data_IF_243472975990
#
_entry.id   IF_243472975990
#
_cell.length_a   1.000
_cell.length_b   1.000
_cell.length_c   1.000
_cell.angle_alpha   90.00
_cell.angle_beta   90.00
_cell.angle_gamma   90.00
#
_symmetry.space_group_name_H-M   'P 1'
#
loop_
_entity.id
_entity.type
_entity.pdbx_description
1 polymer ?
#
# COMPACT_ATOMS: atom_id res chain seq x y z
N UNK A 1 5.52 9.33 6.09
CA UNK A 1 6.44 7.97 7.05
C UNK A 1 6.71 8.26 8.25
N UNK A 2 6.11 7.48 9.28
CA UNK A 2 6.52 7.23 10.80
C UNK A 2 8.02 7.18 11.00
N UNK A 3 8.20 5.75 10.80
CA UNK A 3 9.25 4.70 10.70
C UNK A 3 9.41 3.79 9.53
N UNK A 4 10.65 2.83 9.55
CA UNK A 4 10.98 2.49 8.20
C UNK A 4 11.74 1.34 9.41
N UNK A 5 11.23 -0.17 8.62
CA UNK A 5 11.71 -1.51 9.61
C UNK A 5 12.22 -2.27 8.26
N UNK A 6 13.50 -2.30 8.29
CA UNK A 6 14.51 -3.12 7.61
C UNK A 6 14.35 -4.52 8.11
N UNK A 7 14.39 -5.83 7.97
CA UNK A 7 15.14 -7.33 7.81
C UNK A 7 17.08 -6.79 7.63
N UNK A 8 17.88 -6.90 8.56
CA UNK A 8 19.10 -7.20 8.18
C UNK A 8 19.55 -8.13 8.84
N UNK A 9 21.05 -8.86 9.29
CA UNK A 9 21.70 -9.84 9.51
C UNK A 9 21.81 -9.81 10.27
N UNK A 10 21.53 -9.01 11.53
CA UNK A 10 21.56 -9.05 12.98
C UNK A 10 20.13 -9.14 13.65
N UNK A 11 19.26 -9.10 13.36
CA UNK A 11 17.93 -8.79 13.37
C UNK A 11 16.83 -7.85 12.76
N UNK A 12 16.50 -6.97 13.25
CA UNK A 12 14.89 -6.02 12.78
C UNK A 12 15.93 -4.53 13.13
N UNK A 13 16.55 -3.60 11.65
CA UNK A 13 16.62 -2.46 11.87
C UNK A 13 15.23 -1.85 12.19
N UNK A 14 15.05 -0.74 12.78
CA UNK A 14 14.40 0.22 12.74
C UNK A 14 14.40 1.78 12.95
N UNK A 15 14.25 2.30 12.24
CA UNK A 15 14.61 3.75 12.00
C UNK A 15 13.11 4.58 12.10
N UNK A 16 13.49 5.76 12.90
CA UNK A 16 12.15 6.42 12.94
C UNK A 16 12.57 8.13 11.85
N UNK A 17 11.78 8.39 10.97
CA UNK A 17 11.71 9.15 9.77
C UNK A 17 11.42 10.15 10.49
N UNK A 18 12.31 10.79 11.41
CA UNK A 18 11.75 12.20 12.33
C UNK A 18 10.12 12.72 11.97
N UNK A 19 9.47 11.56 12.77
CA UNK A 19 7.82 11.13 13.51
C UNK A 19 7.65 12.18 14.44
N UNK A 20 6.61 12.67 14.23
CA UNK A 20 5.90 13.98 15.16
C UNK A 20 5.99 13.12 16.62
N UNK A 21 5.10 11.79 16.72
CA UNK A 21 4.80 11.24 17.78
C UNK A 21 5.95 10.54 18.53
N UNK A 22 7.34 10.38 17.38
CA UNK A 22 8.24 9.29 17.82
C UNK A 22 8.03 7.58 17.47
N UNK A 23 9.56 7.40 17.82
CA UNK A 23 9.38 5.62 17.98
C UNK A 23 10.14 5.52 19.26
N UNK A 24 9.55 4.39 19.71
CA UNK A 24 10.10 4.14 21.21
C UNK A 24 10.30 2.65 21.22
N UNK A 25 11.66 2.13 21.89
CA UNK A 25 11.82 1.01 23.05
C UNK A 25 11.78 0.59 24.29
N UNK A 26 11.37 0.20 25.02
CA UNK A 26 11.38 -0.07 26.23
C UNK A 26 11.39 1.31 26.92
N UNK A 27 10.54 1.99 26.46
CA UNK A 27 10.38 3.25 27.06
C UNK A 27 11.31 4.75 26.53
N UNK A 28 12.14 4.27 25.93
CA UNK A 28 13.35 5.13 25.35
C UNK A 28 13.01 5.79 23.86
N UNK A 29 13.47 7.03 23.74
CA UNK A 29 12.78 7.00 22.41
C UNK A 29 13.89 6.61 21.48
N UNK A 30 14.24 6.26 20.12
CA UNK A 30 14.80 5.67 19.15
C UNK A 30 14.94 6.44 18.17
N UNK A 31 16.02 6.65 17.47
CA UNK A 31 16.13 7.40 16.12
C UNK A 31 16.72 6.28 14.84
N UNK A 32 17.55 5.41 15.32
CA UNK A 32 17.55 4.25 14.89
C UNK A 32 18.31 2.84 15.51
N UNK A 33 17.72 1.51 15.43
CA UNK A 33 18.38 0.58 16.42
C UNK A 33 17.94 -0.82 15.62
N UNK A 34 19.14 -1.90 15.70
CA UNK A 34 18.39 -3.04 15.52
C UNK A 34 17.77 -4.03 16.85
N UNK A 35 16.91 -4.44 16.40
CA UNK A 35 15.98 -5.21 17.38
C UNK A 35 16.32 -6.45 17.34
N UNK A 36 16.65 -7.03 18.48
CA UNK A 36 16.54 -8.83 18.51
C UNK A 36 15.18 -9.41 18.26
N UNK A 37 14.47 -10.67 17.81
CA UNK A 37 13.07 -10.87 17.78
C UNK A 37 12.62 -11.32 18.72
N UNK A 38 11.21 -11.00 19.19
CA UNK A 38 10.72 -10.73 20.60
C UNK A 38 10.33 -9.87 21.06
N UNK A 39 11.37 -8.50 20.22
CA UNK A 39 11.34 -7.15 20.70
C UNK A 39 9.69 -6.34 20.38
N UNK A 40 9.07 -5.73 21.27
CA UNK A 40 8.13 -4.69 21.29
C UNK A 40 8.10 -3.04 20.99
N UNK A 41 8.11 -2.37 20.12
CA UNK A 41 8.36 -0.89 19.80
C UNK A 41 6.83 -0.39 19.94
N UNK A 42 6.95 0.98 19.98
CA UNK A 42 6.18 2.02 19.74
C UNK A 42 6.13 2.57 18.94
N UNK A 43 5.75 2.87 18.03
CA UNK A 43 5.39 3.73 16.70
C UNK A 43 4.45 4.64 16.67
N UNK A 44 4.89 6.35 17.15
CA UNK A 44 3.13 6.62 17.87
C UNK A 44 2.47 6.04 18.85
N UNK A 45 1.52 6.16 18.40
CA UNK A 45 0.21 5.53 19.16
C UNK A 45 0.07 3.64 19.65
N UNK A 46 0.90 3.43 18.26
CA UNK A 46 0.77 2.02 17.68
C UNK A 46 2.04 1.28 18.70
N UNK A 47 1.62 -0.10 18.90
CA UNK A 47 2.50 -0.86 19.04
C UNK A 47 2.90 -2.20 18.38
N UNK A 48 4.26 -2.45 18.07
CA UNK A 48 4.29 -3.73 16.83
C UNK A 48 5.43 -4.43 17.89
N UNK A 49 5.15 -5.88 17.54
CA UNK A 49 5.84 -6.87 17.96
C UNK A 49 6.60 -6.79 17.03
N UNK A 50 8.13 -8.07 17.19
CA UNK A 50 8.81 -7.86 16.14
C UNK A 50 9.16 -9.48 16.62
N UNK A 51 8.07 -10.37 16.00
CA UNK A 51 8.32 -12.09 17.05
C UNK A 51 8.78 -13.08 15.41
N UNK A 52 10.15 -13.46 15.61
CA UNK A 52 10.59 -14.36 14.87
C UNK A 52 10.01 -15.64 14.44
N UNK A 53 8.82 -15.99 15.04
CA UNK A 53 8.01 -17.26 14.83
C UNK A 53 6.38 -16.56 14.97
N UNK A 54 5.97 -16.11 13.31
CA UNK A 54 5.02 -16.64 12.75
C UNK A 54 4.18 -17.67 12.51
N UNK A 55 5.80 -19.09 12.66
CA UNK A 55 5.06 -20.32 12.50
C UNK A 55 4.71 -20.98 13.41
N UNK A 56 4.26 -20.42 14.58
CA UNK A 56 3.45 -20.95 15.76
C UNK A 56 1.72 -20.88 15.71
N UNK A 57 1.61 -19.93 14.25
CA UNK A 57 0.07 -20.07 14.53
C UNK A 57 0.35 -21.60 13.43
N UNK A 58 -0.08 -22.21 14.48
CA UNK A 58 -0.67 -23.93 14.67
C UNK A 58 -0.62 -24.41 13.11
N UNK A 59 -1.09 -24.08 12.02
CA UNK A 59 -1.13 -24.80 11.26
C UNK A 59 -0.65 -23.85 9.84
N UNK A 60 -0.23 -24.49 8.64
CA UNK A 60 0.17 -23.22 7.74
C UNK A 60 -1.39 -22.55 7.02
N UNK A 61 -2.47 -22.93 7.39
CA UNK A 61 -3.78 -22.69 7.16
C UNK A 61 -4.35 -21.63 8.18
N UNK A 62 -3.32 -21.30 8.98
CA UNK A 62 -4.08 -19.85 9.65
C UNK A 62 -2.99 -18.67 9.16
N UNK A 63 -1.68 -18.92 8.65
CA UNK A 63 -1.17 -18.00 8.00
C UNK A 63 -1.99 -17.68 6.46
N UNK A 64 -2.46 -18.25 6.05
CA UNK A 64 -3.04 -17.84 4.56
C UNK A 64 -4.56 -16.72 4.90
N UNK A 65 -4.92 -17.55 5.92
CA UNK A 65 -6.25 -16.98 6.83
C UNK A 65 -6.04 -15.61 7.21
N UNK A 66 -4.64 -15.66 7.83
CA UNK A 66 -4.32 -14.22 8.22
C UNK A 66 -3.58 -12.94 7.39
N UNK A 67 -3.25 -13.04 6.26
CA UNK A 67 -2.85 -12.42 5.12
C UNK A 67 -3.27 -12.95 3.35
N UNK A 68 -3.07 -11.65 3.11
CA UNK A 68 -3.62 -11.58 1.57
C UNK A 68 -2.92 -10.81 0.63
N UNK A 69 -1.55 -10.86 0.02
CA UNK A 69 -0.65 -10.72 -1.11
C UNK A 69 0.01 -9.57 -0.39
N UNK A 70 0.19 -9.86 0.90
CA UNK A 70 1.10 -8.56 1.30
C UNK A 70 0.21 -7.93 2.46
N UNK A 71 -1.10 -8.34 2.65
CA UNK A 71 -2.16 -7.29 3.34
C UNK A 71 -1.39 -9.06 4.99
N UNK A 72 -1.93 -7.54 6.06
CA UNK A 72 -1.67 -8.71 7.11
C UNK A 72 -3.30 -8.39 8.07
N UNK A 73 -3.57 -8.67 8.89
CA UNK A 73 -5.28 -8.65 8.98
C UNK A 73 -5.41 -9.90 10.23
N UNK A 74 -5.74 -9.30 11.17
CA UNK A 74 -6.16 -10.76 12.38
C UNK A 74 -8.13 -10.89 12.76
N UNK A 75 -8.45 -9.03 12.49
CA UNK A 75 -9.50 -8.92 12.86
C UNK A 75 -10.91 -9.52 12.07
N UNK A 76 -12.14 -9.83 12.52
CA UNK A 76 -12.79 -11.00 11.61
C UNK A 76 -13.39 -9.94 10.69
N UNK A 77 -13.28 -8.79 10.55
CA UNK A 77 -13.79 -7.78 9.51
C UNK A 77 -12.51 -7.58 8.51
N UNK A 78 -11.09 -7.71 8.60
CA UNK A 78 -10.17 -8.13 7.78
C UNK A 78 -9.71 -9.15 7.10
N UNK A 79 -10.50 -10.40 8.22
CA UNK A 79 -10.86 -11.60 7.20
C UNK A 79 -12.05 -11.97 6.30
N UNK A 80 -13.02 -11.17 6.74
CA UNK A 80 -14.49 -11.12 5.64
C UNK A 80 -13.85 -9.58 4.42
N UNK A 81 -12.91 -9.19 4.82
CA UNK A 81 -12.50 -8.15 3.73
C UNK A 81 -11.82 -9.61 2.61
N UNK A 82 -10.36 -10.05 3.45
CA UNK A 82 -9.82 -11.07 2.38
C UNK A 82 -10.48 -11.93 1.45
N UNK A 83 -11.71 -12.52 2.32
CA UNK A 83 -13.04 -13.54 2.13
C UNK A 83 -13.12 -12.80 0.89
N UNK A 84 -13.66 -11.43 0.79
CA UNK A 84 -14.33 -11.10 -0.92
C UNK A 84 -13.16 -10.37 -1.86
N UNK A 85 -11.88 -10.78 -1.44
CA UNK A 85 -10.60 -10.09 -2.41
C UNK A 85 -10.08 -11.48 -2.94
N UNK A 86 -10.37 -12.23 -2.46
CA UNK A 86 -9.91 -13.57 -3.18
C UNK A 86 -10.84 -14.37 -4.01
N UNK A 87 -12.39 -14.03 -3.63
CA UNK A 87 -13.22 -14.01 -4.82
C UNK A 87 -13.32 -13.22 -6.25
N UNK A 88 -12.20 -12.18 -6.31
CA UNK A 88 -11.90 -11.57 -7.07
C UNK A 88 -10.63 -11.59 -7.55
N UNK A 89 -10.27 -12.81 -7.47
CA UNK A 89 -8.69 -13.07 -8.59
C UNK A 89 -9.35 -13.97 -9.56
N UNK A 90 -8.25 -13.56 -10.82
CA UNK A 90 -8.26 -13.43 -12.09
C UNK A 90 -8.92 -12.31 -12.65
N UNK A 91 -9.95 -11.93 -11.97
CA UNK A 91 -11.19 -11.20 -12.32
C UNK A 91 -10.61 -9.58 -12.87
N UNK A 92 -11.39 -8.99 -14.40
CA UNK A 92 -10.90 -7.84 -14.71
C UNK A 92 -12.31 -6.62 -14.39
N UNK A 93 -13.01 -7.10 -13.34
CA UNK A 93 -14.03 -6.00 -12.83
C UNK A 93 -13.50 -4.66 -12.00
N UNK A 94 -14.09 -3.62 -12.34
CA UNK A 94 -14.03 -2.51 -12.09
C UNK A 94 -13.77 -2.84 -10.12
N UNK A 95 -13.62 -2.24 -9.38
CA UNK A 95 -13.75 -2.11 -7.51
C UNK A 95 -13.68 -0.96 -7.51
N UNK A 96 -14.45 -0.41 -6.38
CA UNK A 96 -14.47 0.64 -5.63
C UNK A 96 -14.05 0.13 -4.30
N UNK A 97 -12.86 0.86 -3.74
CA UNK A 97 -12.20 0.72 -1.94
C UNK A 97 -12.70 2.24 -1.47
N UNK A 98 -14.14 1.54 -0.61
CA UNK A 98 -14.13 2.65 0.54
C UNK A 98 -13.75 1.95 1.68
N UNK A 99 -13.48 3.49 2.03
CA UNK A 99 -12.57 3.21 4.23
C UNK A 99 -12.31 5.15 4.27
N UNK A 100 -11.66 5.53 5.63
CA UNK A 100 -11.57 6.15 5.88
C UNK A 100 -9.84 6.52 5.53
N UNK A 101 -9.03 7.56 5.32
CA UNK A 101 -7.64 8.14 5.41
C UNK A 101 -7.01 7.02 5.68
N UNK A 102 -5.97 6.74 5.20
CA UNK A 102 -4.88 6.09 6.22
C UNK A 102 -5.09 4.75 5.88
N UNK A 103 -6.09 4.10 6.10
CA UNK A 103 -6.84 2.59 6.46
C UNK A 103 -6.28 1.22 5.12
N UNK A 104 -5.00 2.32 4.54
CA UNK A 104 -4.53 0.97 3.89
C UNK A 104 -5.20 0.48 2.47
N UNK A 105 -6.19 1.76 1.75
CA UNK A 105 -6.90 1.47 0.51
C UNK A 105 -5.85 1.09 -0.80
N UNK A 106 -4.97 1.77 -0.48
CA UNK A 106 -3.78 1.55 -1.67
C UNK A 106 -3.09 0.57 -1.80
N UNK A 107 -2.60 -0.56 -0.32
CA UNK A 107 -2.46 -1.71 -0.43
C UNK A 107 -2.85 -2.88 -0.80
N UNK A 108 -4.25 -2.61 -0.47
CA UNK A 108 -5.91 -3.15 -1.02
C UNK A 108 -5.88 -3.46 -2.79
N UNK A 109 -6.08 -1.90 -3.16
CA UNK A 109 -5.47 -1.81 -4.91
C UNK A 109 -4.15 -2.65 -5.46
N UNK A 110 -2.62 -2.72 -4.97
CA UNK A 110 -2.02 -3.15 -5.11
C UNK A 110 -2.50 -4.75 -5.14
N UNK A 111 -2.94 -5.47 -3.75
CA UNK A 111 -3.14 -6.87 -3.76
C UNK A 111 -3.73 -7.52 -4.85
N UNK A 112 -5.16 -6.46 -5.03
CA UNK A 112 -5.60 -7.10 -6.11
C UNK A 112 -5.36 -6.67 -7.54
N UNK A 113 -4.40 -6.11 -8.07
CA UNK A 113 -3.50 -5.95 -9.11
C UNK A 113 -2.67 -6.96 -8.98
N UNK A 114 -1.89 -7.43 -8.60
CA UNK A 114 -1.13 -8.80 -8.19
C UNK A 114 -1.93 -10.24 -8.39
N UNK A 115 -3.39 -9.94 -8.23
CA UNK A 115 -4.01 -11.20 -7.78
C UNK A 115 -5.39 -11.44 -9.34
N UNK A 116 -5.02 -10.11 -10.23
CA UNK A 116 -5.60 -10.37 -11.49
C UNK A 116 -5.02 -10.69 -12.52
N UNK A 117 -5.87 -10.80 -13.44
CA UNK A 117 -5.09 -11.21 -14.65
C UNK A 117 -4.59 -10.38 -15.23
N UNK A 118 -3.93 -9.17 -15.11
CA UNK A 118 -3.14 -8.04 -15.55
C UNK A 118 -2.43 -8.19 -14.73
N UNK A 119 -1.47 -9.08 -13.40
CA UNK A 119 -0.78 -8.65 -13.11
C UNK A 119 0.99 -8.06 -13.50
N UNK A 120 0.77 -8.45 -14.50
CA UNK A 120 2.02 -8.64 -15.16
C UNK A 120 2.13 -7.19 -15.95
N UNK A 121 1.36 -6.53 -16.00
CA UNK A 121 1.15 -5.34 -16.21
C UNK A 121 1.19 -4.09 -16.12
N UNK A 122 1.01 -2.89 -16.16
CA UNK A 122 1.35 -1.80 -15.55
C UNK A 122 0.47 -1.42 -14.27
N UNK A 123 1.07 -0.94 -13.29
CA UNK A 123 -0.10 -0.83 -12.32
C UNK A 123 0.06 0.93 -11.87
N UNK A 124 -0.87 1.91 -12.73
CA UNK A 124 -0.72 3.12 -12.84
C UNK A 124 -1.27 3.91 -11.52
N UNK A 125 -0.96 4.69 -10.62
CA UNK A 125 -1.74 5.20 -9.18
C UNK A 125 -1.78 7.17 -9.87
N UNK A 126 -2.73 7.18 -9.71
CA UNK A 126 -3.68 8.82 -10.23
C UNK A 126 -4.13 8.88 -8.81
N UNK A 127 -3.76 10.58 -8.15
CA UNK A 127 -4.39 11.05 -7.39
C UNK A 127 -5.21 11.86 -7.56
N UNK A 128 -6.24 11.77 -7.43
CA UNK A 128 -7.61 12.52 -8.21
C UNK A 128 -7.84 13.91 -7.22
N UNK A 129 -7.14 14.09 -5.77
CA UNK A 129 -7.05 15.13 -5.17
C UNK A 129 -5.99 16.59 -6.03
N UNK A 130 -4.88 16.29 -6.53
CA UNK A 130 -4.36 17.00 -7.36
C UNK A 130 -4.72 17.06 -8.80
N UNK A 131 -5.53 16.52 -9.33
CA UNK A 131 -6.65 16.80 -10.30
C UNK A 131 -7.43 17.77 -10.48
N UNK A 132 -6.83 19.05 -10.91
CA UNK A 132 -7.33 20.31 -10.97
C UNK A 132 -7.70 21.35 -12.72
N UNK A 133 -9.06 21.35 -12.78
CA UNK A 133 -9.01 21.57 -14.70
C UNK A 133 -8.65 20.84 -15.72
N UNK A 134 -7.96 21.72 -16.46
CA UNK A 134 -7.20 20.54 -17.83
C UNK A 134 -6.28 19.51 -17.18
N UNK A 135 -5.65 20.29 -16.27
CA UNK A 135 -4.08 19.44 -15.77
C UNK A 135 -5.13 17.62 -15.64
N UNK A 136 -5.93 17.89 -15.18
CA UNK A 136 -6.75 16.30 -14.95
C UNK A 136 -6.72 15.62 -16.28
N UNK A 137 -7.67 16.26 -17.33
CA UNK A 137 -7.66 15.68 -18.41
C UNK A 137 -6.18 15.87 -19.38
N UNK A 138 -5.24 16.38 -19.10
CA UNK A 138 -3.96 15.62 -19.23
C UNK A 138 -3.66 14.88 -18.18
N UNK A 139 -3.92 14.54 -17.36
CA UNK A 139 -3.20 13.63 -16.74
C UNK A 139 -3.83 12.15 -16.87
N UNK A 140 -5.19 12.31 -16.85
CA UNK A 140 -5.85 10.85 -17.62
C UNK A 140 -5.18 10.52 -18.89
N UNK A 141 -5.73 11.62 -19.99
CA UNK A 141 -5.77 11.46 -21.35
C UNK A 141 -4.43 11.47 -22.20
N UNK A 142 -3.84 12.52 -21.14
CA UNK A 142 -2.11 13.57 -22.00
C UNK A 142 -2.40 14.39 -22.95
N UNK A 143 -1.63 14.47 -23.82
CA UNK A 143 -1.95 15.75 -24.53
C UNK A 143 -0.65 15.68 -25.61
N UNK A 144 -0.83 16.51 -26.75
CA UNK A 144 0.46 16.81 -27.90
C UNK A 144 0.93 18.17 -27.25
N UNK A 145 2.06 18.27 -27.81
CA UNK A 145 2.87 19.85 -27.75
C UNK A 145 1.71 20.90 -28.44
N UNK A 146 1.37 22.03 -27.84
CA UNK A 146 0.26 22.97 -28.67
C UNK A 146 -0.79 22.80 -28.50
N UNK A 147 -1.78 21.87 -27.93
CA UNK A 147 -2.86 20.94 -27.62
C UNK A 147 -3.51 22.32 -26.73
N UNK A 148 -3.18 22.99 -25.58
CA UNK A 148 -3.75 24.27 -25.03
C UNK A 148 -2.93 25.26 -24.99
N UNK A 149 -2.57 26.31 -24.25
CA UNK A 149 -1.73 27.67 -23.63
C UNK A 149 -0.87 26.66 -22.63
N UNK A 150 0.27 26.66 -22.63
CA UNK A 150 1.10 25.71 -21.99
C UNK A 150 1.69 24.29 -22.27
N UNK A 151 1.34 24.02 -23.03
CA UNK A 151 1.48 22.43 -23.41
C UNK A 151 2.57 22.81 -24.19
N UNK A 152 3.98 22.53 -23.70
CA UNK A 152 5.35 22.57 -23.74
C UNK A 152 5.70 21.60 -24.36
N UNK A 153 5.35 20.60 -24.44
CA UNK A 153 5.73 18.98 -24.65
C UNK A 153 4.51 18.42 -24.70
N UNK A 154 4.66 16.91 -25.13
CA UNK A 154 3.68 16.31 -25.43
C UNK A 154 3.99 15.38 -24.06
N UNK A 155 2.81 14.77 -23.73
CA UNK A 155 2.60 13.94 -22.43
C UNK A 155 1.67 12.63 -22.90
N UNK A 156 1.98 11.69 -21.93
CA UNK A 156 1.41 10.24 -22.21
C UNK A 156 0.24 10.16 -21.00
N UNK A 157 -1.07 9.45 -21.53
CA UNK A 157 -1.97 9.75 -20.36
C UNK A 157 -1.91 8.75 -19.24
N UNK A 158 -2.32 8.47 -18.09
CA UNK A 158 -2.66 7.52 -17.16
C UNK A 158 -3.32 6.33 -17.81
N UNK A 159 -3.75 6.56 -18.91
CA UNK A 159 -5.11 5.50 -18.96
C UNK A 159 -3.56 4.64 -20.22
N UNK A 160 -3.73 5.41 -21.00
CA UNK A 160 -2.34 5.24 -21.76
C UNK A 160 -1.02 4.00 -20.75
N UNK A 161 -0.55 4.71 -20.38
CA UNK A 161 0.30 4.12 -19.25
C UNK A 161 0.02 3.00 -18.53
N UNK A 162 -1.69 2.88 -18.46
CA UNK A 162 -1.86 1.58 -17.63
C UNK A 162 -2.63 0.79 -18.87
N UNK A 163 -2.25 0.75 -19.65
CA UNK A 163 -2.58 -0.03 -21.25
C UNK A 163 -2.37 -1.86 -20.41
N UNK A 164 -2.94 -2.79 -20.63
CA UNK A 164 -2.93 -3.67 -20.59
C UNK A 164 -2.37 -4.33 -19.11
N UNK A 165 -2.66 -3.13 -18.21
CA UNK A 165 -2.34 -3.52 -16.80
C UNK A 165 -3.58 -2.57 -15.80
N UNK A 166 -3.34 -2.36 -14.78
CA UNK A 166 -4.45 -1.71 -13.81
C UNK A 166 -4.03 -0.01 -13.52
N UNK A 167 -5.19 0.75 -13.80
CA UNK A 167 -5.05 2.16 -13.10
C UNK A 167 -5.93 2.11 -11.77
N UNK A 168 -5.35 2.64 -10.91
CA UNK A 168 -5.54 2.94 -9.47
C UNK A 168 -5.75 4.52 -8.85
N UNK A 169 -7.25 4.79 -9.53
CA UNK A 169 -7.54 6.49 -8.57
C UNK A 169 -7.88 6.63 -7.48
N UNK A 170 -6.88 6.96 -6.31
CA UNK A 170 -6.84 7.37 -5.21
C UNK A 170 -7.57 8.82 -4.98
N UNK A 171 -8.69 8.94 -3.79
CA UNK A 171 -9.48 10.34 -3.17
C UNK A 171 -9.87 10.28 -4.83
N UNK A 172 -10.95 9.33 -5.41
CA UNK A 172 -12.03 9.87 -5.81
C UNK A 172 -13.35 9.82 -4.87
N UNK A 173 -13.87 10.81 -4.76
CA UNK A 173 -15.37 11.37 -3.76
C UNK A 173 -15.50 13.14 -4.06
#
# INVERSE_FOLDING_TARGET
SHARIELVAEGVEVTDLDSTNGTFYQGTRIHRVVLPPGSRIQVGDSIISIDPDLTQLETPSARERLAYRGLLGRSKSMLDVFSKLSRLEGSLVNVLVHGESGVGKELIAKALHQGSALCDGPFVLVNCASLRGDLARSELFGHRKGAFTGAVETRVGALELADGGTLFLDEIG
#
